data_IF_186302920740
#
_entry.id   IF_186302920740
#
_cell.length_a   1.000
_cell.length_b   1.000
_cell.length_c   1.000
_cell.angle_alpha   90.00
_cell.angle_beta   90.00
_cell.angle_gamma   90.00
#
_symmetry.space_group_name_H-M   'P 1'
#
loop_
_entity.id
_entity.type
_entity.pdbx_description
1 polymer ?
#
# COMPACT_ATOMS: atom_id res chain seq x y z
N UNK A 1 1.31 -5.24 27.33
CA UNK A 1 1.10 -4.77 26.55
C UNK A 1 0.37 -3.64 27.01
N UNK A 2 1.08 -2.86 25.81
CA UNK A 2 0.46 -1.42 25.88
C UNK A 2 -0.75 -1.07 25.52
N UNK A 3 -1.81 -0.61 25.61
CA UNK A 3 -3.59 -0.51 25.01
C UNK A 3 -3.35 0.47 24.19
N UNK A 4 -2.79 1.27 23.72
CA UNK A 4 -2.21 2.34 22.19
C UNK A 4 -1.69 1.83 21.20
N UNK A 5 -1.92 0.35 21.56
CA UNK A 5 -1.48 -0.28 20.38
C UNK A 5 -3.28 -1.72 20.51
N UNK A 6 -4.29 -1.04 20.64
CA UNK A 6 -5.09 -1.99 20.92
C UNK A 6 -6.19 -0.71 20.09
N UNK A 7 -6.91 -1.41 18.92
CA UNK A 7 -8.43 -0.95 18.56
C UNK A 7 -8.90 -1.83 18.00
N UNK A 8 -10.52 -0.99 17.91
CA UNK A 8 -11.56 -2.68 18.21
C UNK A 8 -11.75 -2.88 16.40
N UNK A 9 -11.89 -4.48 16.86
CA UNK A 9 -12.57 -4.90 15.07
C UNK A 9 -13.43 -5.43 15.35
N UNK A 10 -14.78 -5.86 14.52
CA UNK A 10 -15.81 -6.28 14.30
C UNK A 10 -15.11 -7.98 14.31
N UNK A 11 -16.19 -8.85 15.39
CA UNK A 11 -15.88 -10.23 15.07
C UNK A 11 -16.00 -10.95 14.11
N UNK A 12 -17.07 -10.58 13.26
CA UNK A 12 -16.96 -11.14 11.45
C UNK A 12 -15.70 -10.78 10.76
N UNK A 13 -15.21 -9.58 11.27
CA UNK A 13 -14.09 -9.34 10.23
C UNK A 13 -12.79 -9.89 11.22
N UNK A 14 -12.31 -9.66 11.96
CA UNK A 14 -11.68 -10.14 12.78
C UNK A 14 -10.86 -11.50 13.33
N UNK A 15 -12.21 -12.52 13.04
CA UNK A 15 -12.14 -14.39 13.22
C UNK A 15 -12.24 -14.37 11.58
N UNK A 16 -12.95 -13.48 10.36
CA UNK A 16 -13.20 -13.97 9.12
C UNK A 16 -12.18 -13.33 8.35
N UNK A 17 -12.11 -12.24 7.72
CA UNK A 17 -11.18 -11.92 6.69
C UNK A 17 -9.68 -11.62 6.79
N UNK A 18 -10.00 -11.05 7.97
CA UNK A 18 -8.34 -10.46 8.98
C UNK A 18 -7.79 -11.95 9.37
N UNK A 19 -8.64 -13.02 9.92
CA UNK A 19 -7.90 -14.02 10.41
C UNK A 19 -7.24 -14.98 9.38
N UNK A 20 -8.13 -14.38 7.85
CA UNK A 20 -7.20 -15.29 6.69
C UNK A 20 -6.11 -14.99 6.01
N UNK A 21 -6.30 -13.34 6.28
CA UNK A 21 -4.67 -12.70 6.11
C UNK A 21 -4.04 -13.00 6.72
N UNK A 22 -4.17 -12.81 8.21
CA UNK A 22 -2.74 -13.32 8.68
C UNK A 22 -2.27 -15.24 8.48
N UNK A 23 -3.09 -15.70 8.48
CA UNK A 23 -2.76 -17.50 8.14
C UNK A 23 -2.14 -17.50 6.59
N UNK A 24 -2.72 -16.25 5.72
CA UNK A 24 -1.54 -16.36 4.11
C UNK A 24 -0.21 -15.98 4.54
N UNK A 25 -0.15 -14.38 5.34
CA UNK A 25 0.73 -14.14 5.74
C UNK A 25 2.21 -15.02 6.25
N UNK A 26 1.18 -15.96 7.05
CA UNK A 26 2.41 -16.84 8.06
C UNK A 26 2.62 -17.74 6.70
N UNK A 27 1.82 -18.67 5.99
CA UNK A 27 2.33 -19.82 5.03
C UNK A 27 3.06 -19.13 4.13
N UNK A 28 3.09 -17.69 3.63
CA UNK A 28 4.33 -17.01 3.14
C UNK A 28 5.48 -16.38 3.79
N UNK A 29 5.19 -16.50 5.19
CA UNK A 29 6.66 -16.73 5.91
C UNK A 29 7.62 -17.84 5.48
N UNK A 30 6.57 -19.03 6.02
CA UNK A 30 6.69 -20.20 6.00
C UNK A 30 7.54 -20.87 4.69
N UNK A 31 6.67 -19.92 3.31
CA UNK A 31 7.48 -20.64 2.33
C UNK A 31 8.26 -19.73 1.28
N UNK A 32 8.37 -18.85 2.01
CA UNK A 32 9.22 -17.84 1.12
C UNK A 32 10.35 -16.55 2.18
N UNK A 33 10.82 -17.13 3.22
CA UNK A 33 11.63 -15.93 3.87
C UNK A 33 10.83 -15.40 4.81
N UNK A 34 12.32 -14.23 5.47
CA UNK A 34 11.51 -13.59 6.42
C UNK A 34 10.52 -12.51 5.51
N UNK A 35 9.19 -12.04 6.49
CA UNK A 35 8.67 -11.03 6.40
C UNK A 35 8.57 -9.69 7.09
N UNK A 36 8.77 -8.42 6.66
CA UNK A 36 7.93 -7.59 7.75
C UNK A 36 7.06 -6.92 7.39
N UNK A 37 5.99 -7.04 8.52
CA UNK A 37 4.40 -6.79 8.27
C UNK A 37 4.36 -5.85 9.26
N UNK A 38 4.06 -4.65 8.62
CA UNK A 38 3.19 -3.36 9.41
C UNK A 38 1.89 -3.68 9.31
N UNK A 39 0.83 -3.15 10.10
CA UNK A 39 -0.53 -3.22 10.36
C UNK A 39 -0.79 -2.11 11.17
N UNK A 40 -2.10 -1.51 10.65
CA UNK A 40 -2.69 -0.42 11.71
C UNK A 40 -4.02 -0.17 11.01
N UNK A 41 -4.75 0.99 12.16
CA UNK A 41 -6.42 0.88 12.07
C UNK A 41 -6.48 2.19 10.51
N UNK A 42 -7.51 2.57 10.44
CA UNK A 42 -7.57 3.47 9.14
C UNK A 42 -8.78 4.23 9.78
N UNK A 43 -8.76 5.05 10.42
CA UNK A 43 -9.95 6.00 11.22
C UNK A 43 -10.87 6.50 9.92
N UNK A 44 -10.79 6.62 8.33
CA UNK A 44 -11.34 7.33 7.79
C UNK A 44 -12.91 5.92 7.65
N UNK A 45 -14.28 6.79 7.34
CA UNK A 45 -15.01 5.97 7.79
C UNK A 45 -15.60 5.44 8.41
N UNK A 46 -15.13 5.88 9.96
CA UNK A 46 -15.73 4.94 11.27
C UNK A 46 -16.52 4.48 11.20
N UNK A 47 -16.59 3.39 12.53
CA UNK A 47 -18.21 2.62 12.75
C UNK A 47 -18.38 2.77 13.80
N UNK A 48 -18.35 4.32 14.66
CA UNK A 48 -19.07 5.37 15.65
C UNK A 48 -17.99 4.66 16.70
N UNK A 49 -18.36 4.39 18.04
CA UNK A 49 -17.56 4.10 18.99
C UNK A 49 -18.18 3.54 19.99
N UNK A 50 -17.21 2.62 21.21
CA UNK A 50 -17.37 2.01 21.87
C UNK A 50 -17.16 2.32 23.60
N UNK A 51 -17.79 1.43 24.40
CA UNK A 51 -17.28 2.14 25.51
C UNK A 51 -17.78 3.21 26.22
N UNK A 52 -17.82 3.66 27.57
CA UNK A 52 -17.83 4.74 28.52
C UNK A 52 -16.78 6.02 28.16
N UNK A 53 -15.63 5.70 27.23
CA UNK A 53 -15.05 6.44 27.31
C UNK A 53 -14.33 6.87 25.85
N UNK A 54 -15.75 6.54 24.81
CA UNK A 54 -15.49 6.85 23.36
C UNK A 54 -14.71 6.57 22.44
N UNK A 55 -13.96 5.19 22.55
CA UNK A 55 -12.86 4.70 21.32
C UNK A 55 -13.95 4.23 20.39
N UNK A 56 -13.13 4.80 19.87
CA UNK A 56 -13.20 5.20 17.88
C UNK A 56 -13.40 3.82 17.40
N UNK A 57 -14.47 3.08 16.82
CA UNK A 57 -14.50 1.89 15.18
C UNK A 57 -13.73 2.15 14.41
N UNK A 58 -12.47 1.77 14.11
CA UNK A 58 -11.69 1.95 12.50
C UNK A 58 -12.69 1.69 11.68
N UNK A 59 -13.00 2.54 10.54
CA UNK A 59 -13.21 1.83 9.37
C UNK A 59 -12.58 0.69 8.58
N UNK A 60 -11.54 0.96 8.72
CA UNK A 60 -10.66 -0.20 7.93
C UNK A 60 -9.39 -0.51 8.50
N UNK A 61 -8.88 -1.95 7.65
CA UNK A 61 -7.31 -1.72 9.05
C UNK A 61 -6.69 -2.24 7.45
N UNK A 62 -5.36 -1.70 7.47
CA UNK A 62 -4.27 -1.99 6.88
C UNK A 62 -3.88 -2.73 6.98
N UNK A 63 -2.65 -3.62 6.00
CA UNK A 63 -1.34 -4.82 6.20
C UNK A 63 -0.48 -4.25 5.07
N UNK A 64 0.44 -3.75 5.18
CA UNK A 64 1.74 -3.69 4.57
C UNK A 64 2.86 -4.46 4.47
N UNK A 65 3.35 -5.59 3.75
CA UNK A 65 4.07 -7.21 4.07
C UNK A 65 5.12 -6.80 2.51
N UNK A 66 6.39 -6.56 3.43
CA UNK A 66 7.78 -6.57 2.38
C UNK A 66 8.29 -7.81 2.95
N UNK A 67 8.91 -8.53 1.84
CA UNK A 67 9.61 -9.87 1.27
C UNK A 67 11.17 -9.38 1.05
N UNK A 68 12.25 -9.03 1.92
CA UNK A 68 13.54 -8.43 1.49
C UNK A 68 13.96 -9.60 0.42
N UNK A 69 14.21 -11.06 0.46
CA UNK A 69 14.41 -11.72 0.06
C UNK A 69 14.11 -11.56 -1.70
N UNK A 70 13.11 -10.91 -1.76
CA UNK A 70 12.43 -11.29 -3.21
C UNK A 70 12.37 -10.05 -3.65
N UNK A 71 12.24 -9.08 -2.62
CA UNK A 71 12.27 -7.55 -2.89
C UNK A 71 10.71 -6.97 -3.81
N UNK A 72 9.87 -7.67 -3.06
CA UNK A 72 8.69 -8.05 -3.26
C UNK A 72 7.54 -7.10 -2.34
N UNK A 73 6.67 -5.87 -2.34
CA UNK A 73 6.10 -5.57 -1.39
C UNK A 73 4.68 -5.59 -1.94
N UNK A 74 3.70 -5.92 -0.49
CA UNK A 74 1.77 -6.74 -0.97
C UNK A 74 0.99 -5.42 0.15
N UNK A 75 0.08 -4.23 -0.40
CA UNK A 75 -0.73 -3.73 1.13
C UNK A 75 -2.27 -4.45 0.89
N UNK A 76 -3.05 -4.23 1.45
CA UNK A 76 -3.92 -5.12 1.73
C UNK A 76 -4.35 -3.68 2.74
N UNK A 77 -5.82 -3.51 2.41
CA UNK A 77 -6.73 -2.53 2.80
C UNK A 77 -7.95 -3.33 2.89
N UNK A 78 -8.48 -3.25 4.15
CA UNK A 78 -10.02 -4.35 4.21
C UNK A 78 -10.83 -3.57 5.36
N UNK A 79 -12.41 -3.33 4.96
CA UNK A 79 -12.97 -2.74 5.63
C UNK A 79 -13.46 -3.75 6.95
N UNK A 80 -13.47 -2.85 8.25
CA UNK A 80 -13.62 -3.30 9.47
C UNK A 80 -15.30 -3.63 9.45
N UNK A 81 -15.39 -4.95 8.46
CA UNK A 81 -17.05 -5.05 8.81
C UNK A 81 -16.36 -6.93 7.95
N UNK A 82 -17.55 -7.67 7.77
CA UNK A 82 -17.89 -9.23 7.14
C UNK A 82 -16.81 -9.07 6.00
N UNK A 83 -16.02 -9.81 5.51
CA UNK A 83 -15.62 -9.60 4.03
C UNK A 83 -15.64 -10.87 3.26
N UNK A 84 -16.68 -10.19 2.03
CA UNK A 84 -16.97 -11.08 1.23
C UNK A 84 -15.75 -10.98 -0.05
N UNK A 85 -15.93 -12.23 -0.45
CA UNK A 85 -14.76 -12.13 -1.89
C UNK A 85 -13.29 -12.50 -1.31
N UNK A 86 -12.19 -12.95 -2.28
CA UNK A 86 -11.08 -13.14 -1.84
C UNK A 86 -10.18 -11.98 -1.70
N UNK A 87 -8.99 -12.25 -0.72
CA UNK A 87 -8.21 -11.77 -0.42
C UNK A 87 -7.57 -10.59 -1.50
N UNK A 88 -7.29 -11.44 -2.36
CA UNK A 88 -6.94 -9.99 -4.12
C UNK A 88 -7.52 -9.23 -4.14
N UNK A 89 -9.26 -9.04 -3.74
CA UNK A 89 -10.05 -7.48 -3.86
C UNK A 89 -9.41 -6.70 -3.32
N UNK A 90 -8.71 -7.01 -2.59
CA UNK A 90 -8.13 -5.57 -0.89
C UNK A 90 -6.93 -5.17 -1.24
N UNK A 91 -6.65 -6.32 -2.12
CA UNK A 91 -5.15 -5.83 -2.69
C UNK A 91 -4.78 -4.37 -3.05
N UNK A 92 -3.69 -3.49 -2.40
CA UNK A 92 -3.25 -2.17 -2.90
C UNK A 92 -2.00 -2.06 -3.11
N UNK A 93 -1.39 -1.24 -4.00
CA UNK A 93 0.19 -0.61 -3.77
C UNK A 93 0.18 0.10 -2.42
N UNK A 94 1.42 -0.36 -1.91
CA UNK A 94 1.91 0.35 -0.54
C UNK A 94 1.81 2.03 -1.01
N UNK A 95 2.25 2.63 -1.67
CA UNK A 95 2.07 4.06 -2.54
C UNK A 95 0.74 4.28 -1.65
N UNK A 96 -0.46 3.77 -1.99
CA UNK A 96 -1.79 3.96 -2.47
C UNK A 96 -2.07 3.94 -0.58
N UNK A 97 -1.46 3.05 0.09
CA UNK A 97 -1.84 2.96 1.78
C UNK A 97 -1.05 3.91 2.30
N UNK A 98 0.31 4.66 1.90
CA UNK A 98 0.54 5.59 2.20
C UNK A 98 -0.11 6.99 2.16
N UNK A 99 -0.52 6.93 1.00
CA UNK A 99 -1.33 8.26 0.66
C UNK A 99 -2.84 8.12 1.45
N UNK A 100 -3.16 7.76 1.76
CA UNK A 100 -4.75 7.38 2.52
C UNK A 100 -3.99 7.04 4.07
N UNK A 101 -3.23 6.55 4.79
CA UNK A 101 -2.51 6.91 5.88
C UNK A 101 -1.46 8.00 6.29
N UNK A 102 -0.61 8.72 5.43
CA UNK A 102 0.22 9.40 5.87
C UNK A 102 1.45 9.05 6.43
N UNK A 103 1.37 8.04 6.57
CA UNK A 103 2.60 7.03 7.12
C UNK A 103 3.73 6.88 5.77
N UNK A 104 4.80 6.64 6.08
CA UNK A 104 6.22 6.29 5.01
C UNK A 104 6.31 5.18 5.82
N UNK A 105 6.02 4.12 4.99
CA UNK A 105 6.92 2.38 5.32
C UNK A 105 7.79 2.69 4.56
N UNK A 106 8.56 1.46 5.51
CA UNK A 106 9.82 0.81 4.88
C UNK A 106 11.19 2.16 4.47
N UNK A 107 10.98 3.67 4.88
CA UNK A 107 11.65 4.74 4.70
C UNK A 107 13.55 4.68 5.15
N UNK A 108 13.67 3.11 5.57
CA UNK A 108 15.03 2.81 5.51
C UNK A 108 15.52 1.78 4.55
N UNK A 109 14.90 1.72 3.42
CA UNK A 109 15.10 1.08 2.13
C UNK A 109 16.18 2.39 1.44
N UNK A 110 16.92 2.35 -0.11
CA UNK A 110 17.23 3.18 -0.65
C UNK A 110 15.98 3.87 -1.89
N UNK A 111 15.97 5.18 -1.58
CA UNK A 111 15.11 5.81 -2.57
C UNK A 111 14.14 5.41 -3.81
N UNK A 112 15.19 4.85 -4.24
CA UNK A 112 14.72 4.05 -6.12
C UNK A 112 14.53 2.75 -5.68
N UNK A 113 14.39 1.95 -4.57
CA UNK A 113 14.40 0.62 -4.47
C UNK A 113 12.82 0.77 -3.92
N UNK A 114 12.21 1.59 -2.63
CA UNK A 114 11.08 2.01 -1.97
C UNK A 114 10.52 2.25 -3.09
N UNK A 115 10.92 3.29 -3.79
CA UNK A 115 9.83 3.51 -4.99
C UNK A 115 9.29 2.84 -6.16
N UNK A 116 10.71 1.54 -6.73
CA UNK A 116 9.86 0.75 -7.38
C UNK A 116 9.33 -0.39 -6.76
N UNK A 117 9.22 -0.48 -5.31
CA UNK A 117 8.47 -1.66 -4.67
C UNK A 117 6.91 -1.26 -4.10
N UNK A 118 6.85 -0.24 -3.57
CA UNK A 118 5.91 0.90 -3.13
C UNK A 118 4.72 0.80 -4.06
N UNK A 119 5.36 1.19 -5.59
CA UNK A 119 4.13 1.58 -6.71
C UNK A 119 3.66 0.22 -7.21
N UNK A 120 4.11 -1.28 -6.95
CA UNK A 120 3.99 -2.10 -7.45
C UNK A 120 2.70 -2.98 -6.68
N UNK A 121 2.09 -3.61 -7.54
CA UNK A 121 0.74 -3.92 -6.81
C UNK A 121 1.05 -5.77 -7.78
N UNK A 122 2.17 -6.65 -7.65
CA UNK A 122 2.17 -7.96 -8.38
C UNK A 122 1.52 -8.95 -7.50
N UNK A 123 0.24 -9.23 -7.85
CA UNK A 123 -0.50 -10.24 -6.84
C UNK A 123 0.20 -11.76 -7.20
N UNK A 124 0.14 -11.68 -8.61
CA UNK A 124 0.82 -13.27 -8.76
C UNK A 124 2.39 -13.70 -8.18
N UNK A 125 3.20 -12.35 -7.70
CA UNK A 125 4.33 -12.88 -7.28
C UNK A 125 4.12 -13.21 -5.83
N UNK A 126 2.46 -13.06 -5.15
CA UNK A 126 2.23 -13.53 -3.97
C UNK A 126 1.23 -14.57 -4.03
N UNK A 127 1.27 -14.98 -4.99
CA UNK A 127 0.59 -16.54 -6.01
C UNK A 127 -1.01 -16.64 -5.58
N UNK A 128 -1.53 -14.97 -5.82
CA UNK A 128 -2.91 -14.79 -6.71
C UNK A 128 -2.97 -15.23 -7.72
N UNK A 129 -3.87 -15.65 -8.23
CA UNK A 129 -4.65 -15.25 -10.24
C UNK A 129 -4.26 -16.89 -10.27
N UNK A 130 -3.04 -17.63 -9.71
CA UNK A 130 -3.22 -19.00 -10.08
C UNK A 130 -4.20 -20.39 -10.16
N UNK A 131 -5.10 -19.75 -10.74
CA UNK A 131 -5.99 -20.83 -11.05
C UNK A 131 -5.76 -21.99 -11.89
N UNK A 132 -5.16 -22.76 -10.85
CA UNK A 132 -5.24 -24.44 -11.59
C UNK A 132 -6.56 -24.79 -12.18
N UNK A 133 -6.10 -24.62 -13.57
CA UNK A 133 -7.74 -25.04 -14.49
C UNK A 133 -7.93 -26.41 -14.50
N UNK A 134 -8.53 -27.17 -13.52
CA UNK A 134 -9.01 -28.51 -14.36
C UNK A 134 -9.98 -27.99 -15.53
N UNK A 135 -9.88 -28.72 -16.43
CA UNK A 135 -10.90 -28.30 -17.56
C UNK A 135 -12.47 -28.89 -17.38
N UNK A 136 -12.66 -28.34 -17.76
CA UNK A 136 -14.39 -28.33 -18.66
C UNK A 136 -14.92 -27.22 -19.04
N UNK A 137 -15.04 -27.33 -20.43
CA UNK A 137 -15.37 -26.43 -21.07
C UNK A 137 -16.90 -25.82 -21.06
N UNK A 138 -17.55 -24.60 -21.57
CA UNK A 138 -18.68 -24.81 -22.23
C UNK A 138 -18.94 -23.13 -22.50
N UNK A 139 -18.69 -22.65 -23.24
CA UNK A 139 -19.30 -20.98 -24.33
C UNK A 139 -20.26 -20.81 -23.55
N UNK A 140 -20.08 -18.75 -23.55
CA UNK A 140 -20.10 -17.63 -24.47
C UNK A 140 -20.80 -16.49 -24.02
N UNK A 141 -20.94 -15.24 -24.30
CA UNK A 141 -19.72 -14.43 -25.06
C UNK A 141 -20.01 -13.03 -24.36
N UNK A 142 -18.92 -12.20 -24.41
CA UNK A 142 -18.94 -10.52 -24.31
C UNK A 142 -18.77 -10.20 -23.26
N UNK A 143 -17.57 -9.15 -22.81
CA UNK A 143 -17.47 -8.04 -22.54
C UNK A 143 -16.15 -8.04 -23.38
N UNK A 144 -15.78 -6.34 -23.76
CA UNK A 144 -14.73 -6.17 -24.17
C UNK A 144 -13.60 -6.25 -24.03
N UNK A 145 -12.30 -7.16 -24.37
CA UNK A 145 -11.00 -6.96 -24.00
C UNK A 145 -10.39 -6.24 -24.42
N UNK A 146 -10.00 -5.42 -23.23
CA UNK A 146 -9.42 -4.33 -22.95
C UNK A 146 -7.69 -4.59 -22.85
N UNK A 147 -7.23 -4.30 -24.12
CA UNK A 147 -6.10 -5.07 -24.48
C UNK A 147 -5.08 -4.34 -24.09
N UNK A 148 -4.03 -4.80 -23.28
CA UNK A 148 -3.01 -4.22 -22.77
C UNK A 148 -2.07 -4.00 -23.72
N UNK A 149 -1.82 -2.72 -23.82
CA UNK A 149 0.11 -2.19 -25.00
C UNK A 149 1.04 -1.59 -24.12
N UNK A 150 1.73 -2.30 -24.49
CA UNK A 150 3.24 -1.72 -24.59
C UNK A 150 3.35 -0.13 -23.93
N UNK A 151 4.12 -0.11 -22.63
CA UNK A 151 3.87 1.91 -22.76
C UNK A 151 4.95 2.49 -23.63
N UNK A 152 4.54 3.84 -24.59
CA UNK A 152 5.45 4.56 -25.50
C UNK A 152 6.20 5.29 -24.77
N UNK A 153 6.46 5.01 -23.32
CA UNK A 153 7.31 5.98 -22.33
C UNK A 153 8.62 5.35 -22.89
N UNK A 154 9.47 5.87 -22.38
CA UNK A 154 11.28 6.22 -22.67
C UNK A 154 11.90 6.16 -21.47
N UNK A 155 12.77 4.85 -20.73
CA UNK A 155 13.61 4.87 -20.04
C UNK A 155 14.90 6.27 -20.00
N UNK A 156 14.74 7.07 -18.86
CA UNK A 156 15.66 8.30 -18.83
C UNK A 156 16.92 7.58 -19.00
N UNK A 157 17.48 6.31 -18.37
CA UNK A 157 18.91 6.14 -18.42
C UNK A 157 19.40 5.87 -19.38
N UNK A 158 18.68 4.80 -20.20
CA UNK A 158 19.03 3.92 -21.50
C UNK A 158 17.96 4.82 -22.50
N UNK A 159 17.65 5.63 -23.33
CA UNK A 159 16.69 5.93 -24.15
C UNK A 159 15.41 5.01 -24.87
N UNK A 160 15.58 3.76 -24.15
CA UNK A 160 15.13 2.89 -24.74
C UNK A 160 13.68 2.64 -24.42
N UNK A 161 12.27 2.26 -25.29
CA UNK A 161 11.38 2.41 -25.16
C UNK A 161 11.20 1.26 -24.01
N UNK A 162 9.86 1.91 -23.21
CA UNK A 162 9.58 1.23 -21.87
C UNK A 162 9.11 -0.45 -22.27
N UNK A 163 9.61 -1.00 -21.32
CA UNK A 163 8.68 -2.52 -21.82
C UNK A 163 7.81 -2.87 -21.13
N UNK A 164 6.95 -2.28 -20.18
CA UNK A 164 6.17 -2.31 -19.39
C UNK A 164 4.66 -2.65 -19.88
N UNK A 165 3.90 -3.22 -20.00
CA UNK A 165 2.57 -3.18 -20.18
C UNK A 165 1.15 -2.03 -19.47
N UNK A 166 0.70 -1.67 -20.30
CA UNK A 166 -0.52 -0.79 -19.88
C UNK A 166 -1.91 -0.72 -20.32
N UNK A 167 -2.72 -0.74 -19.28
CA UNK A 167 -3.92 -0.17 -19.69
C UNK A 167 -4.48 0.98 -20.08
N UNK A 168 -3.80 2.00 -19.27
CA UNK A 168 -3.73 2.99 -19.26
C UNK A 168 -4.70 3.69 -20.88
N UNK A 169 -5.44 4.56 -20.99
CA UNK A 169 -6.00 5.33 -22.31
C UNK A 169 -4.75 6.02 -23.03
N UNK A 170 -3.91 6.69 -22.46
CA UNK A 170 -2.47 7.57 -23.14
C UNK A 170 -1.82 6.48 -23.20
N UNK A 171 -1.43 5.24 -23.05
CA UNK A 171 -0.17 4.05 -23.20
C UNK A 171 0.81 4.27 -22.65
N UNK A 172 1.05 5.03 -21.89
CA UNK A 172 1.92 5.29 -20.58
C UNK A 172 1.46 4.51 -19.07
N UNK A 173 2.90 4.11 -18.93
CA UNK A 173 2.42 2.96 -17.57
C UNK A 173 2.62 3.79 -16.50
N UNK A 174 2.57 3.53 -15.30
CA UNK A 174 2.63 4.20 -13.96
C UNK A 174 3.89 5.19 -13.92
N UNK A 175 5.18 4.42 -14.20
CA UNK A 175 6.35 5.00 -14.23
C UNK A 175 6.56 6.57 -15.24
N UNK A 176 5.82 5.91 -16.47
CA UNK A 176 5.97 7.29 -17.62
C UNK A 176 5.03 8.09 -17.52
N UNK A 177 4.06 8.39 -16.86
CA UNK A 177 2.60 9.40 -16.91
C UNK A 177 3.03 10.50 -17.26
N UNK A 178 4.36 10.61 -15.93
CA UNK A 178 5.52 12.36 -16.49
C UNK A 178 5.25 12.79 -18.03
N UNK A 179 5.81 11.82 -18.68
CA UNK A 179 5.77 11.76 -20.46
C UNK A 179 4.71 12.29 -20.75
N UNK A 180 3.81 11.92 -20.64
CA UNK A 180 2.28 11.74 -21.40
C UNK A 180 2.11 13.23 -21.92
N UNK A 181 1.62 13.74 -23.09
CA UNK A 181 0.93 14.81 -23.28
C UNK A 181 -0.12 15.10 -22.63
N UNK A 182 -0.26 16.59 -21.69
CA UNK A 182 -0.59 17.02 -20.88
C UNK A 182 -0.70 16.64 -19.53
N UNK A 183 0.26 16.22 -18.86
CA UNK A 183 0.32 15.42 -17.57
C UNK A 183 0.39 16.99 -16.49
N UNK A 184 -0.20 16.74 -15.36
CA UNK A 184 -0.01 17.92 -15.17
C UNK A 184 0.49 17.18 -13.71
N UNK A 185 1.44 17.31 -13.01
CA UNK A 185 2.21 17.06 -11.71
C UNK A 185 1.00 17.42 -10.70
N UNK A 186 0.50 16.10 -9.80
CA UNK A 186 -0.29 16.70 -9.02
C UNK A 186 0.38 17.33 -7.94
N UNK A 187 -0.58 18.61 -7.67
CA UNK A 187 0.32 19.77 -6.64
C UNK A 187 0.99 18.63 -5.56
N UNK A 188 2.22 18.63 -5.31
CA UNK A 188 2.54 18.40 -4.35
C UNK A 188 2.36 18.91 -3.14
N UNK A 189 1.40 17.86 -2.13
CA UNK A 189 0.66 18.05 -0.90
C UNK A 189 2.15 18.31 -0.46
N UNK A 190 2.33 19.47 0.26
CA UNK A 190 3.21 20.57 0.61
C UNK A 190 4.21 19.61 1.32
N UNK A 191 5.63 19.89 0.68
CA UNK A 191 6.62 19.30 1.86
C UNK A 191 6.78 19.88 3.01
N UNK A 192 6.15 18.35 3.72
CA UNK A 192 6.03 18.44 5.48
C UNK A 192 7.38 19.57 5.74
N UNK A 193 7.38 20.62 6.32
CA UNK A 193 8.72 21.54 6.40
C UNK A 193 9.59 20.93 7.33
N UNK A 194 10.58 20.48 7.63
CA UNK A 194 11.50 20.02 8.52
C UNK A 194 11.64 20.55 10.11
N UNK A 195 11.33 19.95 11.03
CA UNK A 195 11.26 20.55 11.78
C UNK A 195 12.37 21.04 12.84
N UNK A 196 12.26 22.51 12.99
CA UNK A 196 13.31 23.70 13.35
C UNK A 196 14.05 23.08 14.90
N UNK A 197 13.69 22.52 15.19
CA UNK A 197 14.69 21.89 16.55
C UNK A 197 15.60 21.46 15.98
N UNK A 198 16.60 21.90 17.24
CA UNK A 198 18.23 21.38 17.07
C UNK A 198 18.61 20.28 17.79
N UNK A 199 18.92 19.14 17.43
CA UNK A 199 19.45 17.57 19.14
C UNK A 199 20.59 18.36 19.61
N UNK A 200 20.46 17.64 20.17
CA UNK A 200 21.55 17.63 21.59
C UNK A 200 22.90 17.61 21.02
N UNK A 201 23.45 17.03 19.78
CA UNK A 201 24.71 16.98 18.94
C UNK A 201 24.79 18.40 17.88
N UNK A 202 23.83 19.45 18.12
CA UNK A 202 24.19 20.63 17.57
C UNK A 202 23.36 20.41 15.99
N UNK A 203 23.03 19.23 15.96
CA UNK A 203 22.16 19.45 14.07
C UNK A 203 20.67 19.72 13.91
N UNK A 204 20.25 19.97 12.97
CA UNK A 204 19.00 20.30 12.79
C UNK A 204 18.18 19.12 12.88
N UNK A 205 17.14 18.67 13.94
CA UNK A 205 16.14 17.89 13.54
C UNK A 205 15.91 16.93 12.08
N UNK A 206 16.33 15.83 11.97
CA UNK A 206 15.82 15.51 10.96
C UNK A 206 14.31 15.05 10.51
N UNK A 207 13.55 14.94 11.27
CA UNK A 207 11.98 14.64 11.56
C UNK A 207 11.23 16.04 10.73
N UNK A 208 9.68 15.72 10.17
CA UNK A 208 8.88 16.86 10.04
C UNK A 208 8.09 17.06 10.67
N UNK A 209 8.02 18.60 10.28
CA UNK A 209 7.21 19.43 11.66
C UNK A 209 5.64 18.72 11.78
N UNK A 210 5.05 18.96 12.39
CA UNK A 210 3.95 18.04 12.56
C UNK A 210 2.75 19.09 12.51
N UNK A 211 1.80 18.84 11.20
CA UNK A 211 0.70 19.91 11.01
C UNK A 211 0.65 20.56 11.59
N UNK A 212 0.65 22.05 10.84
CA UNK A 212 0.55 23.28 11.44
C UNK A 212 1.26 23.59 12.91
N UNK A 213 2.19 22.99 13.19
CA UNK A 213 3.98 23.56 13.77
C UNK A 213 5.15 23.50 12.61
N UNK A 214 5.70 24.37 13.35
CA UNK A 214 7.76 24.03 13.06
C UNK A 214 8.23 23.38 13.26
N UNK A 215 8.13 22.71 14.84
CA UNK A 215 8.32 21.40 15.33
C UNK A 215 7.97 19.89 15.11
N UNK A 216 8.43 19.04 14.97
CA UNK A 216 8.10 17.38 15.32
C UNK A 216 7.56 17.28 16.57
N UNK A 217 6.69 16.05 17.07
CA UNK A 217 6.05 16.00 18.02
C UNK A 217 6.96 15.86 19.29
N UNK A 218 8.10 15.18 19.02
CA UNK A 218 9.07 15.26 20.35
C UNK A 218 9.57 16.54 20.55
N UNK A 219 9.40 17.63 19.99
CA UNK A 219 10.26 18.88 20.06
C UNK A 219 9.16 20.10 20.14
N UNK A 220 7.81 19.64 20.73
CA UNK A 220 7.12 20.51 21.09
C UNK A 220 7.23 20.87 22.00
#
# INVERSE_FOLDING_TARGET
>A
FYMSNMSPQFPSFNRGGWKKLETQIRAWADSQGDLFVVTGPVFRDNRGEIGSNGVTVPGYYYKVVYAPEREEMIGFLMPNEKINGSLESYTKSVDWIESLTGLDFFYQLDDQQEIALESKTDIKAWGFGSSTSSTNSVHNPSHTASTSVQCIGHAKSSGSRCKNQTKNQNKYCQVHQSQAPGYQKPPVSGHKARCNATTQSGSQCKRNASSGSRFCWQHK
#
